data_IF_481445512909
#
_entry.id   IF_481445512909
#
_cell.length_a   1.000
_cell.length_b   1.000
_cell.length_c   1.000
_cell.angle_alpha   90.00
_cell.angle_beta   90.00
_cell.angle_gamma   90.00
#
_symmetry.space_group_name_H-M   'P 1'
#
loop_
_entity.id
_entity.type
_entity.pdbx_description
1 polymer ?
#
# COMPACT_ATOMS: atom_id res chain seq x y z
N UNK A 1 -9.33 20.96 -14.87
CA UNK A 1 -10.04 20.21 -13.51
C UNK A 1 -9.01 21.57 -12.33
N UNK A 2 -10.12 22.28 -11.12
CA UNK A 2 -9.70 22.72 -10.77
C UNK A 2 -9.17 21.80 -9.33
N UNK A 3 -7.73 22.16 -9.10
CA UNK A 3 -7.10 21.80 -7.90
C UNK A 3 -8.74 21.81 -6.38
N UNK A 4 -8.45 20.40 -5.62
CA UNK A 4 -8.78 20.88 -3.84
C UNK A 4 -8.20 21.65 -3.09
N UNK A 5 -8.68 22.18 -2.15
CA UNK A 5 -8.23 23.47 -1.42
C UNK A 5 -7.21 22.18 -0.64
N UNK A 6 -6.26 23.47 -0.04
CA UNK A 6 -5.16 22.86 0.55
C UNK A 6 -5.23 22.27 1.91
N UNK A 7 -6.54 22.50 2.77
CA UNK A 7 -6.67 22.17 4.11
C UNK A 7 -8.50 21.63 3.70
N UNK A 8 -8.67 20.65 4.53
CA UNK A 8 -9.99 19.91 4.37
C UNK A 8 -10.69 20.42 4.74
N UNK A 9 -11.99 20.74 3.79
CA UNK A 9 -12.92 21.85 4.24
C UNK A 9 -14.32 20.95 5.51
N UNK A 10 -14.95 21.86 6.45
CA UNK A 10 -15.60 21.07 7.16
C UNK A 10 -16.93 21.55 7.00
N UNK A 11 -17.90 20.91 7.43
CA UNK A 11 -19.55 20.62 6.88
C UNK A 11 -19.78 19.74 5.81
N UNK A 12 -18.64 18.95 5.29
CA UNK A 12 -19.14 18.01 4.13
C UNK A 12 -19.84 16.93 4.35
N UNK A 13 -20.50 16.31 3.59
CA UNK A 13 -20.79 15.15 3.72
C UNK A 13 -19.89 13.86 3.68
N UNK A 14 -20.77 12.57 4.59
CA UNK A 14 -19.57 11.59 4.49
C UNK A 14 -18.96 11.08 2.75
N UNK A 15 -19.82 11.16 1.99
CA UNK A 15 -19.61 11.13 0.25
C UNK A 15 -18.69 12.56 -0.13
N UNK A 16 -18.56 13.33 -0.11
CA UNK A 16 -17.91 14.22 -0.18
C UNK A 16 -16.59 14.65 0.47
N UNK A 17 -16.51 14.38 1.48
CA UNK A 17 -15.40 13.90 2.06
C UNK A 17 -14.08 12.50 1.50
N UNK A 18 -15.05 11.47 1.47
CA UNK A 18 -14.54 10.11 0.36
C UNK A 18 -14.25 10.84 -1.01
N UNK A 19 -15.07 11.13 -1.50
CA UNK A 19 -14.26 11.70 -2.88
C UNK A 19 -13.09 12.56 -2.64
N UNK A 20 -13.33 13.66 -2.10
CA UNK A 20 -12.13 14.41 -1.35
C UNK A 20 -10.70 13.97 -1.38
N UNK A 21 -10.93 12.78 -0.36
CA UNK A 21 -9.80 11.95 0.28
C UNK A 21 -9.10 11.14 -1.22
N UNK A 22 -9.81 10.59 -2.24
CA UNK A 22 -9.36 10.02 -3.45
C UNK A 22 -8.63 10.79 -3.94
N UNK A 23 -9.11 12.16 -4.09
CA UNK A 23 -8.92 13.23 -5.47
C UNK A 23 -7.53 13.61 -4.69
N UNK A 24 -7.28 14.14 -3.21
CA UNK A 24 -5.72 14.31 -2.90
C UNK A 24 -4.85 13.17 -2.30
N UNK A 25 -5.04 11.95 -2.31
CA UNK A 25 -4.49 10.43 -2.87
C UNK A 25 -3.74 10.83 -4.15
N UNK A 26 -4.84 11.09 -5.48
CA UNK A 26 -4.01 11.30 -6.41
C UNK A 26 -2.98 11.96 -7.26
N UNK A 27 -3.30 13.46 -6.06
CA UNK A 27 -2.41 14.34 -6.28
C UNK A 27 -0.63 14.27 -5.28
N UNK A 28 -1.03 12.84 -4.61
CA UNK A 28 0.23 12.65 -3.75
C UNK A 28 0.14 13.53 -1.93
N UNK A 29 -1.58 14.33 -1.69
CA UNK A 29 -1.06 14.87 -0.52
C UNK A 29 -1.74 13.62 0.65
N UNK A 30 -1.38 13.02 0.88
CA UNK A 30 -1.70 11.72 1.92
C UNK A 30 -1.99 12.24 3.00
N UNK A 31 -1.59 13.33 3.81
CA UNK A 31 -2.19 13.72 5.11
C UNK A 31 -3.62 14.33 4.98
N UNK A 32 -4.05 14.99 3.52
CA UNK A 32 -4.95 15.55 3.38
C UNK A 32 -6.20 14.60 2.68
N UNK A 33 -5.42 13.36 2.27
CA UNK A 33 -6.20 12.26 2.21
C UNK A 33 -6.92 11.67 3.20
N UNK A 34 -5.86 11.70 4.33
CA UNK A 34 -6.14 10.68 5.68
C UNK A 34 -6.93 11.18 6.42
N UNK A 35 -6.86 13.10 6.33
CA UNK A 35 -7.98 13.43 7.28
C UNK A 35 -9.41 13.75 6.47
N UNK A 36 -9.51 13.11 5.25
CA UNK A 36 -10.97 13.42 4.53
C UNK A 36 -11.52 12.02 4.79
N UNK A 37 -11.05 11.11 4.62
CA UNK A 37 -11.05 9.69 5.11
C UNK A 37 -11.59 9.50 6.89
N UNK A 38 -10.53 10.24 7.31
CA UNK A 38 -11.43 10.25 8.88
C UNK A 38 -12.64 10.76 9.17
N UNK A 39 -12.90 11.85 8.55
CA UNK A 39 -14.01 12.76 8.68
C UNK A 39 -15.20 11.97 7.75
N UNK A 40 -15.12 11.45 6.65
CA UNK A 40 -16.07 10.39 5.98
C UNK A 40 -16.38 9.25 7.38
N UNK A 41 -15.71 8.52 7.75
CA UNK A 41 -16.06 7.85 8.77
C UNK A 41 -16.59 8.47 10.04
N UNK A 42 -16.25 9.52 10.81
CA UNK A 42 -16.75 10.51 11.63
C UNK A 42 -18.52 10.49 11.86
N UNK A 43 -18.28 11.23 10.18
CA UNK A 43 -19.77 11.85 10.07
C UNK A 43 -20.93 10.66 9.79
N UNK A 44 -20.38 9.15 9.30
CA UNK A 44 -21.20 8.15 9.07
C UNK A 44 -20.25 6.84 9.19
N UNK A 45 -20.17 6.51 10.64
CA UNK A 45 -19.36 5.28 11.13
C UNK A 45 -19.91 4.24 10.43
N UNK A 46 -21.44 3.57 10.79
CA UNK A 46 -21.40 2.52 10.04
C UNK A 46 -22.11 2.51 8.69
N UNK A 47 -21.61 3.23 8.53
CA UNK A 47 -22.19 3.60 6.66
C UNK A 47 -21.67 2.66 5.41
N UNK A 48 -21.78 2.41 4.70
CA UNK A 48 -21.04 1.41 3.32
C UNK A 48 -19.80 3.07 3.27
N UNK A 49 -20.12 3.69 2.80
CA UNK A 49 -18.90 4.93 3.30
C UNK A 49 -17.85 5.19 4.44
N UNK A 50 -17.98 5.54 5.44
CA UNK A 50 -17.48 4.93 6.69
C UNK A 50 -16.63 3.83 6.12
N UNK A 51 -17.34 2.85 6.03
CA UNK A 51 -16.69 1.20 6.04
C UNK A 51 -15.62 1.30 5.46
N UNK A 52 -16.21 1.69 3.86
CA UNK A 52 -14.89 2.38 2.98
C UNK A 52 -13.97 3.55 3.14
N UNK A 53 -14.01 4.07 4.03
CA UNK A 53 -13.26 5.21 4.29
C UNK A 53 -11.99 4.56 5.42
N UNK A 54 -12.58 4.10 6.24
CA UNK A 54 -11.70 3.05 6.98
C UNK A 54 -11.01 2.01 6.18
N UNK A 55 -11.64 1.29 5.24
CA UNK A 55 -10.60 0.11 4.63
C UNK A 55 -9.79 1.21 3.59
N UNK A 56 -9.92 2.75 3.06
CA UNK A 56 -9.30 3.09 2.11
C UNK A 56 -7.76 3.69 3.41
N UNK A 57 -8.01 3.96 4.42
CA UNK A 57 -7.03 4.44 5.32
C UNK A 57 -6.08 2.83 5.58
N UNK A 58 -6.54 1.78 6.01
CA UNK A 58 -6.24 0.54 6.56
C UNK A 58 -5.18 0.12 4.91
N UNK A 59 -5.47 0.35 3.89
CA UNK A 59 -5.13 -0.20 2.60
C UNK A 59 -4.33 0.48 2.01
N UNK A 60 -4.55 1.69 1.26
CA UNK A 60 -4.32 2.88 0.27
C UNK A 60 -2.99 3.49 0.73
N UNK A 61 -2.93 3.69 2.13
CA UNK A 61 -2.39 5.01 3.14
C UNK A 61 -1.07 4.24 4.00
N UNK A 62 -0.43 5.05 4.17
CA UNK A 62 0.76 4.71 5.23
C UNK A 62 0.20 4.08 6.56
N UNK A 63 0.24 3.24 7.71
CA UNK A 63 0.06 3.00 8.31
C UNK A 63 -0.15 4.02 9.65
N UNK A 64 0.69 4.76 9.45
CA UNK A 64 1.25 6.22 10.35
C UNK A 64 1.63 7.36 9.59
N UNK A 65 0.83 8.12 9.63
CA UNK A 65 1.59 9.43 9.48
C UNK A 65 2.95 9.65 8.71
N UNK A 66 3.19 10.04 8.27
CA UNK A 66 4.65 10.01 7.56
C UNK A 66 5.45 11.30 7.08
N UNK A 67 6.51 11.78 7.57
CA UNK A 67 6.44 13.20 7.10
C UNK A 67 7.12 12.73 5.22
N UNK A 68 6.73 14.18 4.81
CA UNK A 68 6.78 14.61 3.38
C UNK A 68 8.08 14.25 2.74
N UNK A 69 9.43 14.52 3.09
CA UNK A 69 10.87 13.83 3.18
C UNK A 69 10.37 12.25 2.60
N UNK A 70 9.72 11.58 3.79
CA UNK A 70 9.70 10.37 3.55
C UNK A 70 9.11 9.47 2.28
N UNK A 71 7.73 10.34 2.01
CA UNK A 71 6.63 10.04 0.59
C UNK A 71 7.63 10.58 -0.48
N UNK A 72 8.57 11.98 -1.01
CA UNK A 72 9.02 12.30 -1.30
C UNK A 72 10.07 11.28 -2.14
N UNK A 73 10.99 10.69 -1.06
CA UNK A 73 12.51 9.61 -1.12
C UNK A 73 11.41 8.24 -1.73
N UNK A 74 9.87 8.03 -1.33
CA UNK A 74 9.39 6.76 -1.78
C UNK A 74 9.00 6.91 -3.29
N UNK A 75 8.59 7.99 -3.41
CA UNK A 75 8.79 8.32 -5.16
C UNK A 75 9.81 8.63 -5.97
N UNK A 76 10.54 8.94 -5.28
CA UNK A 76 12.08 9.30 -5.96
C UNK A 76 12.72 7.39 -5.85
N UNK A 77 12.81 6.70 -5.30
CA UNK A 77 13.03 5.24 -5.52
C UNK A 77 12.17 4.67 -6.33
N UNK A 78 10.57 4.82 -6.37
CA UNK A 78 9.59 3.91 -7.18
C UNK A 78 9.86 5.16 -8.73
N UNK A 79 10.54 6.28 -9.00
CA UNK A 79 10.60 6.41 -10.49
C UNK A 79 11.99 6.07 -10.73
N UNK A 80 12.78 5.97 -9.84
CA UNK A 80 14.62 4.94 -10.11
C UNK A 80 14.06 3.37 -10.70
N UNK A 81 12.84 2.78 -10.19
CA UNK A 81 12.37 1.48 -10.51
C UNK A 81 12.38 1.74 -11.94
N UNK A 82 11.55 2.95 -12.37
CA UNK A 82 10.44 2.60 -13.57
C UNK A 82 11.51 3.06 -14.58
N UNK A 83 13.19 3.86 -14.24
CA UNK A 83 13.87 4.63 -15.36
C UNK A 83 14.73 3.10 -14.96
N UNK A 84 14.01 1.30 -14.33
CA UNK A 84 15.65 0.89 -14.87
C UNK A 84 16.90 1.18 -13.94
N UNK A 85 17.06 2.17 -13.00
CA UNK A 85 18.00 2.76 -12.13
C UNK A 85 17.59 1.59 -10.55
N UNK A 86 18.07 0.30 -10.74
CA UNK A 86 17.22 -0.38 -9.78
C UNK A 86 18.66 -0.35 -8.65
N UNK A 87 19.70 0.29 -8.76
CA UNK A 87 20.62 0.08 -7.97
C UNK A 87 20.58 1.40 -7.23
N UNK A 88 20.26 2.53 -7.64
CA UNK A 88 19.92 3.97 -7.36
C UNK A 88 18.47 3.46 -5.94
N UNK A 89 17.74 2.99 -6.76
CA UNK A 89 16.21 2.29 -5.94
C UNK A 89 16.89 1.48 -4.88
N UNK A 90 17.59 0.42 -4.80
CA UNK A 90 17.87 -0.15 -3.57
C UNK A 90 18.25 0.84 -2.54
N UNK A 91 19.45 1.56 -3.12
CA UNK A 91 20.10 2.49 -1.99
C UNK A 91 18.79 3.66 -1.57
N UNK A 92 17.90 4.35 -1.91
CA UNK A 92 16.86 5.02 -1.83
C UNK A 92 15.93 4.44 -0.66
N UNK A 93 15.66 3.22 -1.29
CA UNK A 93 14.99 2.75 -0.18
C UNK A 93 15.53 1.98 0.90
N UNK A 94 16.54 1.51 0.95
CA UNK A 94 17.39 1.21 2.46
C UNK A 94 17.59 2.21 3.42
N UNK A 95 17.81 3.43 2.68
CA UNK A 95 18.55 4.56 3.42
C UNK A 95 16.83 4.98 4.19
N UNK A 96 16.31 4.74 3.24
CA UNK A 96 14.40 5.42 3.76
C UNK A 96 13.99 4.73 4.56
N UNK A 97 14.40 3.48 4.83
CA UNK A 97 13.97 2.18 6.13
C UNK A 97 14.45 2.46 7.11
N UNK A 98 15.77 3.18 6.93
CA UNK A 98 16.76 3.40 8.28
C UNK A 98 16.31 4.61 9.35
N UNK A 99 15.77 5.47 8.24
CA UNK A 99 15.76 6.54 8.68
C UNK A 99 13.90 6.41 9.45
N UNK A 100 13.13 5.88 8.58
CA UNK A 100 11.93 5.55 9.00
C UNK A 100 11.23 4.46 9.24
N UNK A 101 11.75 3.06 10.00
CA UNK A 101 11.43 2.12 9.96
C UNK A 101 10.20 1.49 10.57
N UNK A 102 9.06 2.40 10.72
CA UNK A 102 7.55 2.82 10.80
C UNK A 102 6.83 2.85 9.56
N UNK A 103 7.48 2.94 8.25
CA UNK A 103 7.02 3.19 7.15
C UNK A 103 7.45 2.18 6.49
N UNK A 104 5.62 1.56 5.90
CA UNK A 104 6.07 -0.20 5.55
C UNK A 104 6.28 0.13 3.83
N UNK A 105 5.77 1.27 3.11
CA UNK A 105 5.71 0.69 1.78
C UNK A 105 7.38 0.78 1.17
N UNK A 106 8.09 1.27 1.71
CA UNK A 106 9.63 1.32 1.37
C UNK A 106 10.16 -0.31 1.59
N UNK A 107 9.65 -0.88 2.40
CA UNK A 107 10.20 -2.36 2.63
C UNK A 107 9.55 -3.15 1.36
N UNK A 108 8.26 -3.49 0.83
CA UNK A 108 7.47 -3.41 -0.06
C UNK A 108 7.65 -3.25 -1.62
N UNK A 109 8.13 -1.89 -2.07
CA UNK A 109 9.19 -1.74 -2.90
C UNK A 109 10.42 -2.36 -3.02
N UNK A 110 11.38 -2.16 -1.60
CA UNK A 110 12.54 -3.10 -2.05
C UNK A 110 12.64 -4.56 -2.40
N UNK A 111 11.49 -5.15 -1.81
CA UNK A 111 11.26 -6.51 -2.05
C UNK A 111 10.88 -6.50 -3.41
N UNK A 112 10.12 -6.21 -4.21
CA UNK A 112 10.10 -6.07 -5.46
C UNK A 112 11.51 -6.23 -6.28
N UNK A 113 12.42 -5.59 -5.88
CA UNK A 113 13.75 -5.79 -6.61
C UNK A 113 14.51 -6.76 -6.21
N UNK A 114 14.46 -7.73 -5.08
CA UNK A 114 15.17 -8.46 -4.79
C UNK A 114 14.41 -9.93 -5.68
N UNK A 115 13.09 -9.48 -5.46
CA UNK A 115 12.19 -11.11 -6.27
C UNK A 115 12.28 -10.82 -8.07
N UNK A 116 13.03 -9.36 -8.31
CA UNK A 116 13.57 -9.72 -10.10
C UNK A 116 14.91 -10.22 -9.65
N UNK A 117 15.55 -10.23 -8.93
CA UNK A 117 16.91 -10.65 -8.76
C UNK A 117 16.91 -12.49 -8.27
N UNK A 118 15.83 -12.56 -8.37
CA UNK A 118 15.57 -14.48 -7.40
C UNK A 118 15.98 -14.63 -6.39
N UNK A 119 15.81 -13.24 -5.22
CA UNK A 119 16.68 -13.45 -3.67
C UNK A 119 15.11 -13.92 -3.29
N UNK A 120 14.14 -14.38 -3.28
CA UNK A 120 12.88 -14.79 -2.28
C UNK A 120 13.13 -14.57 -1.17
N UNK A 121 14.00 -15.13 -0.25
CA UNK A 121 14.60 -15.13 1.31
C UNK A 121 14.25 -13.73 1.51
N UNK A 122 15.15 -12.79 1.22
CA UNK A 122 15.65 -11.48 1.53
C UNK A 122 14.19 -10.56 0.80
N UNK A 123 13.29 -10.97 0.00
CA UNK A 123 12.04 -10.20 -0.29
C UNK A 123 11.36 -10.85 0.73
N UNK A 124 11.39 -12.09 0.93
CA UNK A 124 10.33 -12.39 2.19
C UNK A 124 10.20 -11.61 3.56
N UNK A 125 11.86 -11.25 3.99
CA UNK A 125 12.30 -10.92 5.17
C UNK A 125 11.55 -9.46 5.27
N UNK A 126 11.93 -8.49 4.26
CA UNK A 126 10.94 -7.23 3.77
C UNK A 126 9.97 -7.13 4.18
N UNK A 127 9.24 -8.17 3.42
CA UNK A 127 7.58 -8.08 3.32
C UNK A 127 6.92 -8.41 5.10
N UNK A 128 7.67 -9.69 5.92
CA UNK A 128 7.38 -9.83 6.97
C UNK A 128 7.41 -8.55 8.00
N UNK A 129 8.64 -7.41 7.44
CA UNK A 129 8.56 -6.73 8.04
C UNK A 129 7.29 -5.37 8.13
N UNK A 130 7.25 -5.27 6.81
CA UNK A 130 6.20 -4.27 6.28
C UNK A 130 4.83 -4.72 6.93
N UNK A 131 4.68 -6.22 6.60
CA UNK A 131 3.15 -6.59 7.57
C UNK A 131 3.10 -6.66 9.11
N UNK A 132 4.35 -6.38 9.48
CA UNK A 132 4.13 -6.43 11.04
C UNK A 132 4.22 -4.97 11.22
N UNK A 133 4.32 -4.06 10.70
CA UNK A 133 4.07 -2.77 10.31
C UNK A 133 2.54 -2.20 10.42
N UNK A 134 2.23 -2.68 9.00
CA UNK A 134 0.84 -2.92 8.41
C UNK A 134 0.12 -4.30 7.95
N UNK A 135 -0.75 -4.95 8.67
CA UNK A 135 -1.03 -5.92 8.54
C UNK A 135 -2.18 -6.40 6.89
N UNK A 136 -2.43 -4.94 7.02
CA UNK A 136 -3.66 -4.17 5.94
C UNK A 136 -2.95 -3.97 4.61
N UNK A 137 -1.97 -4.39 4.31
CA UNK A 137 -0.84 -3.76 3.38
C UNK A 137 -0.88 -4.80 2.48
N UNK A 138 -1.85 -4.29 1.65
CA UNK A 138 -2.90 -5.36 0.34
C UNK A 138 -1.10 -5.57 -0.24
N UNK A 139 -0.43 -4.72 -1.02
CA UNK A 139 1.22 -5.17 -1.84
C UNK A 139 1.95 -5.80 -1.08
N UNK A 140 1.99 -5.88 0.08
CA UNK A 140 2.76 -6.40 1.04
C UNK A 140 2.52 -8.17 0.74
N UNK A 141 1.07 -8.08 0.95
CA UNK A 141 0.71 -9.64 0.73
C UNK A 141 0.82 -10.14 -0.60
N UNK A 142 0.57 -8.87 -1.59
CA UNK A 142 1.08 -9.93 -2.97
C UNK A 142 2.23 -9.91 -3.16
N UNK A 143 3.22 -9.17 -3.02
CA UNK A 143 4.45 -9.40 -3.10
C UNK A 143 4.73 -10.91 -2.33
N UNK A 144 4.27 -11.30 -1.04
CA UNK A 144 4.38 -11.88 -0.38
C UNK A 144 3.91 -13.42 -1.19
N UNK A 145 2.47 -13.10 -1.61
CA UNK A 145 1.93 -14.28 -2.67
C UNK A 145 3.12 -14.96 -3.81
N UNK A 146 3.78 -13.18 -4.57
CA UNK A 146 4.38 -13.69 -5.98
C UNK A 146 5.74 -14.54 -4.98
N UNK A 147 6.62 -14.11 -4.36
CA UNK A 147 7.40 -14.83 -3.97
C UNK A 147 8.16 -15.74 -3.21
N UNK A 148 6.60 -16.22 -2.59
CA UNK A 148 6.32 -18.16 -2.16
C UNK A 148 6.00 -18.77 -3.52
N UNK A 149 4.85 -18.06 -4.54
CA UNK A 149 4.12 -18.82 -5.87
C UNK A 149 6.08 -19.35 -6.45
N UNK A 150 7.57 -18.01 -6.12
CA UNK A 150 8.56 -18.19 -6.83
C UNK A 150 9.14 -19.77 -6.10
N UNK A 151 8.72 -19.71 -4.91
CA UNK A 151 9.58 -21.20 -4.43
C UNK A 151 8.74 -22.31 -4.21
N UNK A 152 8.03 -22.27 -5.06
CA UNK A 152 6.62 -23.22 -5.32
C UNK A 152 5.70 -23.36 -4.38
N UNK A 153 5.42 -22.64 -3.23
CA UNK A 153 4.68 -22.58 -2.31
C UNK A 153 3.68 -22.42 -2.27
N UNK A 154 2.61 -22.59 -3.71
CA UNK A 154 1.50 -23.15 -3.77
C UNK A 154 0.52 -22.54 -2.53
N UNK A 155 0.82 -23.37 -1.86
CA UNK A 155 -0.67 -22.75 -0.54
C UNK A 155 -0.13 -22.01 0.34
N UNK A 156 0.91 -21.58 0.83
CA UNK A 156 1.26 -20.52 1.37
C UNK A 156 1.10 -18.69 0.13
N UNK A 157 1.14 -19.38 -0.53
CA UNK A 157 0.72 -18.45 -2.01
C UNK A 157 -0.56 -17.78 -2.00
N UNK A 158 -1.51 -18.98 -2.22
CA UNK A 158 -2.93 -18.60 -1.81
C UNK A 158 -3.27 -18.41 -0.49
N UNK A 159 -2.53 -18.66 0.50
CA UNK A 159 -3.44 -17.97 1.84
C UNK A 159 -2.84 -16.27 2.17
N UNK A 160 -1.42 -15.44 1.33
CA UNK A 160 -1.20 -14.44 1.38
C UNK A 160 -1.75 -13.45 0.38
N UNK A 161 -2.48 -14.21 -0.87
CA UNK A 161 -3.62 -13.78 -1.65
C UNK A 161 -4.87 -13.28 -0.96
N UNK A 162 -5.45 -14.28 0.23
CA UNK A 162 -6.48 -14.60 0.86
C UNK A 162 -6.15 -13.23 1.85
N UNK A 163 -4.99 -13.13 2.35
CA UNK A 163 -4.84 -12.22 3.36
C UNK A 163 -4.85 -11.02 2.66
N UNK A 164 -4.47 -10.53 1.25
CA UNK A 164 -5.01 -9.51 0.64
C UNK A 164 -6.44 -9.20 0.70
N UNK A 165 -7.27 -9.99 0.20
CA UNK A 165 -8.46 -9.88 0.22
C UNK A 165 -9.45 -9.65 1.45
N UNK A 166 -8.55 -10.03 2.41
CA UNK A 166 -9.64 -9.85 3.74
C UNK A 166 -9.57 -8.46 3.82
N UNK A 167 -8.16 -8.30 3.72
CA UNK A 167 -7.91 -6.13 3.70
C UNK A 167 -8.60 -5.68 2.96
N UNK A 168 -8.97 -5.84 1.61
CA UNK A 168 -9.57 -5.29 0.67
C UNK A 168 -10.20 -6.03 -0.08
N UNK A 169 -11.29 -7.06 -0.14
CA UNK A 169 -12.18 -7.41 -1.42
C UNK A 169 -12.43 -7.00 -2.32
N UNK A 170 -12.27 -5.86 -2.75
CA UNK A 170 -12.21 -4.91 -3.80
C UNK A 170 -11.04 -5.07 -4.68
N UNK A 171 -9.54 -5.31 -4.50
CA UNK A 171 -8.52 -5.20 -4.63
C UNK A 171 -8.32 -5.78 -5.93
N UNK A 172 -8.51 -5.34 -7.52
CA UNK A 172 -8.06 -6.12 -8.86
C UNK A 172 -7.05 -6.84 -8.95
N UNK A 173 -5.89 -6.59 -8.33
CA UNK A 173 -4.71 -7.45 -8.35
C UNK A 173 -4.54 -8.66 -7.49
N UNK A 174 -5.10 -8.64 -6.52
CA UNK A 174 -5.69 -9.58 -5.37
C UNK A 174 -7.03 -10.54 -6.17
N UNK A 175 -7.78 -10.57 -6.79
CA UNK A 175 -8.66 -11.24 -7.09
C UNK A 175 -7.81 -11.43 -8.87
N UNK A 176 -7.13 -10.52 -9.55
CA UNK A 176 -6.49 -11.44 -10.34
C UNK A 176 -5.43 -12.67 -10.49
N UNK A 177 -4.90 -12.68 -8.99
CA UNK A 177 -3.66 -13.66 -8.32
C UNK A 177 -4.60 -14.45 -7.83
N UNK A 178 -5.52 -14.52 -7.27
CA UNK A 178 -6.16 -15.53 -6.88
C UNK A 178 -6.95 -16.22 -7.83
N UNK A 179 -6.99 -16.07 -9.11
CA UNK A 179 -7.90 -16.47 -10.12
C UNK A 179 -6.73 -17.29 -10.73
N UNK A 180 -5.38 -16.75 -11.11
CA UNK A 180 -4.41 -17.35 -11.91
C UNK A 180 -3.74 -18.82 -10.58
N UNK A 181 -4.18 -18.34 -9.31
CA UNK A 181 -3.16 -19.97 -8.17
C UNK A 181 -4.76 -20.84 -8.46
N UNK A 182 -5.78 -20.57 -8.32
CA UNK A 182 -6.81 -21.47 -8.30
C UNK A 182 -6.88 -22.27 -9.69
N UNK A 183 -6.04 -21.66 -11.26
CA UNK A 183 -5.89 -22.54 -12.02
C UNK A 183 -4.69 -23.74 -12.19
N UNK A 184 -4.16 -23.70 -11.34
CA UNK A 184 -2.46 -23.97 -11.03
C UNK A 184 -2.98 -25.44 -10.65
N UNK A 185 -4.50 -25.54 -9.55
CA UNK A 185 -4.84 -27.00 -9.50
C UNK A 185 -4.85 -28.10 -10.14
#
# INVERSE_FOLDING_TARGET
MELPPRDVPEGLTASEYYELGIKYKSMGWTEQARDSMSFANEVEPDSEIGKAAIRFLRTKLPRFPVPLLAEQRNIEGFNQMARGDCDGARETFKTLIQDFPDFEWPYGNLSVLYLQDNQTKEARDLLSRALEINPDYVNGWLHLAAAKGMDLDIIGAKESVKRALEADPTDINALAMKNALESVS
#
